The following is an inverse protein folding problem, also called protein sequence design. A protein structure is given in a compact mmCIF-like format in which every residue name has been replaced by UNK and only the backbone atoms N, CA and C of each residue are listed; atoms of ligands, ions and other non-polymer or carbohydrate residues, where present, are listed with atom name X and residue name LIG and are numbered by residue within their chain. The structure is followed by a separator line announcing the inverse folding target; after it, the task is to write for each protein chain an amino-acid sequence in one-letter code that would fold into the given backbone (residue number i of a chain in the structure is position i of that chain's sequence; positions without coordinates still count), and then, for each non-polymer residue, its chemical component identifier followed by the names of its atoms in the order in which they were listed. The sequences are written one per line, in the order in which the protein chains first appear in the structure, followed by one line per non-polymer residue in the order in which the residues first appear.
data_IF_964966905074
#
_entry.id   IF_964966905074
#
_cell.length_a   1.000
_cell.length_b   1.000
_cell.length_c   1.000
_cell.angle_alpha   90.00
_cell.angle_beta   90.00
_cell.angle_gamma   90.00
#
_symmetry.space_group_name_H-M   'P 1'
#
loop_
_entity.id
_entity.type
_entity.pdbx_description
1 polymer ?
#
# COMPACT_ATOMS: atom_id res chain seq x y z
N UNK A 1 -6.75 -4.51 0.42
CA UNK A 1 -6.88 -3.41 -1.19
C UNK A 1 -6.20 -2.12 -1.26
N UNK A 2 -4.54 -2.24 -1.35
CA UNK A 2 -4.36 -0.62 -0.73
C UNK A 2 -3.94 -0.14 -2.47
N UNK A 3 -3.38 -0.46 -3.35
CA UNK A 3 -3.56 0.30 -4.61
C UNK A 3 -4.88 0.89 -4.88
N UNK A 4 -6.25 0.28 -4.69
CA UNK A 4 -7.36 0.81 -5.30
C UNK A 4 -7.39 1.95 -4.30
N UNK A 5 -7.09 2.25 -3.15
CA UNK A 5 -7.11 3.34 -1.83
C UNK A 5 -6.62 4.21 -2.39
N UNK A 6 -5.10 3.93 -3.05
CA UNK A 6 -3.91 5.10 -3.02
C UNK A 6 -4.50 6.02 -4.72
N UNK A 7 -4.87 5.36 -5.85
CA UNK A 7 -5.16 5.35 -6.97
C UNK A 7 -6.75 6.47 -6.33
N UNK A 8 -7.66 6.14 -6.23
CA UNK A 8 -8.23 6.94 -5.45
C UNK A 8 -7.61 8.60 -5.08
N UNK A 9 -6.99 8.14 -4.05
CA UNK A 9 -6.30 9.23 -3.43
C UNK A 9 -5.30 10.27 -4.24
N UNK A 10 -4.81 9.82 -5.22
CA UNK A 10 -4.14 10.21 -6.53
C UNK A 10 -5.27 10.94 -6.84
N UNK A 11 -6.10 10.21 -7.51
CA UNK A 11 -7.51 11.08 -8.12
C UNK A 11 -7.92 12.37 -7.38
N UNK A 12 -8.25 12.09 -6.66
CA UNK A 12 -8.81 13.49 -5.29
C UNK A 12 -7.69 14.24 -5.13
N UNK A 13 -6.54 13.76 -5.00
CA UNK A 13 -5.03 14.74 -5.23
C UNK A 13 -4.95 15.76 -6.54
N UNK A 14 -5.27 14.76 -7.33
CA UNK A 14 -4.78 15.52 -8.91
C UNK A 14 -5.76 16.77 -8.79
N UNK A 15 -7.71 16.48 -8.36
CA UNK A 15 -8.39 17.52 -8.28
C UNK A 15 -7.65 19.09 -7.36
N UNK A 16 -7.34 18.55 -6.26
CA UNK A 16 -6.54 19.46 -5.33
C UNK A 16 -5.16 20.11 -5.10
N UNK A 17 -4.66 19.45 -6.07
CA UNK A 17 -3.22 19.97 -6.34
C UNK A 17 -2.76 20.21 -7.58
N UNK A 18 -2.55 21.74 -8.36
CA UNK A 18 -2.08 22.44 -9.46
C UNK A 18 -0.96 21.50 -10.34
N UNK A 19 -0.08 20.98 -9.23
CA UNK A 19 1.27 20.24 -9.90
C UNK A 19 0.88 19.13 -10.19
N UNK A 20 -0.16 18.09 -9.72
CA UNK A 20 -0.41 16.87 -10.20
C UNK A 20 -1.50 17.20 -11.59
N UNK A 21 -2.34 18.14 -11.45
CA UNK A 21 -3.41 18.78 -12.48
C UNK A 21 -1.87 18.69 -14.35
N UNK A 22 -0.80 19.63 -13.58
CA UNK A 22 0.27 19.96 -14.56
C UNK A 22 0.47 18.68 -14.94
N UNK A 23 1.35 18.26 -14.18
CA UNK A 23 1.43 16.42 -14.18
C UNK A 23 0.48 15.57 -15.58
N UNK A 24 -0.13 15.50 -15.22
CA UNK A 24 -1.64 14.72 -15.73
C UNK A 24 -2.06 15.04 -17.55
N UNK A 25 -1.26 16.71 -17.45
CA UNK A 25 -1.48 17.53 -18.98
C UNK A 25 -0.57 16.94 -19.73
N UNK A 26 0.83 16.35 -19.35
CA UNK A 26 2.28 16.25 -20.09
C UNK A 26 1.76 14.38 -20.47
N UNK A 27 0.66 14.24 -20.61
CA UNK A 27 0.98 13.08 -21.15
C UNK A 27 1.52 11.81 -21.20
N UNK A 28 2.09 10.92 -21.51
CA UNK A 28 2.57 9.91 -21.27
C UNK A 28 3.78 10.04 -20.29
N UNK A 29 5.03 10.72 -20.07
CA UNK A 29 5.71 11.16 -18.88
C UNK A 29 5.06 11.30 -17.92
N UNK A 30 4.24 12.23 -17.88
CA UNK A 30 3.42 12.75 -16.61
C UNK A 30 2.52 11.72 -15.99
N UNK A 31 2.32 10.95 -16.95
CA UNK A 31 1.26 9.52 -16.29
C UNK A 31 2.21 8.64 -15.68
N UNK A 32 3.35 8.22 -16.10
CA UNK A 32 4.22 7.30 -15.66
C UNK A 32 4.50 8.06 -13.83
N UNK A 33 5.17 8.95 -14.08
CA UNK A 33 5.28 9.95 -12.62
C UNK A 33 4.13 9.29 -11.85
N UNK A 34 2.93 9.68 -12.35
CA UNK A 34 1.87 9.83 -11.29
C UNK A 34 1.46 8.57 -10.67
N UNK A 35 1.52 7.63 -11.71
CA UNK A 35 1.66 5.93 -11.05
C UNK A 35 2.84 5.71 -10.33
N UNK A 36 4.07 5.80 -10.42
CA UNK A 36 5.30 5.98 -9.39
C UNK A 36 4.57 7.17 -8.02
N UNK A 37 3.86 8.43 -7.81
CA UNK A 37 3.76 8.94 -7.21
C UNK A 37 2.57 7.48 -6.28
N UNK A 38 1.59 7.09 -7.38
CA UNK A 38 0.51 6.46 -6.60
C UNK A 38 1.18 4.90 -5.60
N UNK A 39 2.22 4.69 -5.89
CA UNK A 39 3.15 3.01 -5.76
C UNK A 39 3.58 3.14 -4.54
N UNK A 40 4.56 4.52 -4.35
CA UNK A 40 5.12 5.41 -3.18
C UNK A 40 3.71 5.61 -1.68
N UNK A 41 2.88 5.78 -2.36
CA UNK A 41 1.43 6.40 -1.84
C UNK A 41 0.76 4.77 -0.83
N UNK A 42 0.80 3.92 -1.96
CA UNK A 42 0.13 2.14 -1.73
C UNK A 42 0.98 2.10 -0.66
N UNK A 43 2.69 1.86 -0.61
CA UNK A 43 3.56 1.05 0.19
C UNK A 43 3.45 1.91 1.65
N UNK A 44 3.49 3.52 1.86
CA UNK A 44 2.60 3.65 2.93
C UNK A 44 1.36 3.76 3.64
N UNK A 45 0.61 3.87 2.79
CA UNK A 45 -0.53 3.39 3.26
C UNK A 45 -0.76 2.14 4.28
N UNK A 46 -0.37 1.03 3.22
CA UNK A 46 0.10 -0.60 3.15
C UNK A 46 0.86 -0.48 5.18
N UNK A 47 1.81 0.44 5.01
CA UNK A 47 2.75 0.14 6.32
C UNK A 47 2.05 0.78 7.60
N UNK A 48 1.22 1.58 7.46
CA UNK A 48 0.12 2.08 8.31
C UNK A 48 -0.74 1.31 8.59
N UNK A 49 -1.32 0.47 7.60
CA UNK A 49 -2.77 -0.31 8.24
C UNK A 49 -2.06 -1.85 8.16
N UNK A 50 -1.12 -2.06 8.07
CA UNK A 50 -0.63 -3.67 8.29
C UNK A 50 -0.65 -3.49 9.71
N UNK A 51 -0.19 -3.14 11.05
CA UNK A 51 -0.03 -3.23 12.15
C UNK A 51 -1.74 -3.14 12.37
N UNK A 52 -2.57 -2.65 12.30
CA UNK A 52 -3.84 -2.73 12.38
C UNK A 52 -4.62 -4.18 12.07
N UNK A 53 -4.15 -5.01 11.01
CA UNK A 53 -4.38 -6.01 10.31
C UNK A 53 -4.13 -7.14 11.03
N UNK A 54 -2.48 -6.90 11.52
CA UNK A 54 -2.17 -7.98 12.40
C UNK A 54 -2.74 -8.28 13.97
N UNK A 55 -2.85 -6.98 14.70
CA UNK A 55 -3.51 -6.76 15.77
C UNK A 55 -4.81 -7.36 15.68
N UNK A 56 -5.72 -7.12 14.76
CA UNK A 56 -7.23 -8.09 14.24
C UNK A 56 -6.84 -9.49 14.02
N UNK A 57 -5.72 -9.60 13.73
CA UNK A 57 -5.41 -10.84 13.31
C UNK A 57 -5.48 -11.94 15.23
N UNK A 58 -4.55 -11.31 15.49
CA UNK A 58 -3.92 -11.64 17.09
C UNK A 58 -5.57 -11.76 17.93
N UNK A 59 -6.29 -10.71 17.65
CA UNK A 59 -7.69 -10.83 18.44
C UNK A 59 -8.61 -11.75 18.06
N UNK A 60 -8.45 -12.22 16.81
CA UNK A 60 -9.84 -13.10 16.07
C UNK A 60 -9.36 -14.66 16.38
N UNK A 61 -7.82 -15.26 16.36
CA UNK A 61 -6.98 -16.27 16.44
C UNK A 61 -6.94 -16.54 17.76
N UNK A 62 -6.81 -18.13 17.93
CA UNK A 62 -6.36 -18.86 19.20
C UNK A 62 -4.54 -18.44 19.04
N UNK A 63 -4.39 -18.44 20.41
CA UNK A 63 -3.04 -18.50 20.44
C UNK A 63 -2.20 -19.62 20.05
N UNK A 64 -3.03 -20.92 20.37
CA UNK A 64 -2.02 -21.79 19.66
C UNK A 64 -1.61 -21.81 18.01
N UNK A 65 -2.20 -21.34 17.07
CA UNK A 65 -2.06 -20.94 15.89
C UNK A 65 -0.91 -19.48 15.67
N UNK A 66 -0.32 -19.54 16.05
CA UNK A 66 1.05 -18.77 16.06
C UNK A 66 2.55 -19.46 16.80
N UNK A 67 3.07 -20.11 15.91
CA UNK A 67 4.09 -20.58 15.93
C UNK A 67 5.36 -19.62 16.07
N UNK A 68 5.68 -18.54 16.40
CA UNK A 68 6.72 -17.71 16.45
C UNK A 68 6.47 -17.04 17.53
N UNK A 69 7.33 -16.32 18.26
CA UNK A 69 7.71 -15.01 19.24
C UNK A 69 6.43 -13.45 19.10
N UNK A 70 5.92 -13.33 19.69
CA UNK A 70 5.12 -12.27 19.30
C UNK A 70 6.01 -11.13 18.87
N UNK A 71 6.79 -10.65 18.79
CA UNK A 71 7.89 -9.63 18.23
C UNK A 71 8.37 -10.54 16.87
N UNK A 72 9.04 -11.44 16.79
CA UNK A 72 9.32 -12.28 15.75
C UNK A 72 8.04 -12.33 14.47
N UNK A 73 7.00 -12.44 15.19
CA UNK A 73 5.62 -13.24 14.14
C UNK A 73 5.15 -11.60 13.85
N UNK A 74 5.21 -10.66 14.29
CA UNK A 74 4.84 -9.26 14.07
C UNK A 74 5.49 -8.50 12.94
N UNK A 75 7.00 -8.25 13.06
CA UNK A 75 7.92 -7.94 11.80
C UNK A 75 8.17 -9.02 10.61
N UNK A 76 7.49 -10.24 10.74
CA UNK A 76 8.05 -11.16 9.79
C UNK A 76 6.12 -10.78 8.72
N UNK A 77 4.97 -10.62 9.46
CA UNK A 77 4.08 -10.34 9.49
C UNK A 77 4.02 -9.04 8.32
N UNK A 78 4.39 -8.38 9.07
CA UNK A 78 4.34 -6.66 8.54
C UNK A 78 5.22 -6.38 7.25
N UNK A 79 6.72 -7.06 7.16
CA UNK A 79 7.48 -8.00 5.83
C UNK A 79 6.95 -7.98 4.50
N UNK A 80 6.21 -9.73 4.86
CA UNK A 80 5.52 -10.32 3.70
C UNK A 80 4.07 -9.14 3.67
N UNK A 81 3.14 -8.74 3.83
CA UNK A 81 2.15 -7.66 3.66
C UNK A 81 3.00 -6.65 2.86
N UNK A 82 3.58 -6.13 3.10
CA UNK A 82 4.03 -4.81 2.90
C UNK A 82 4.62 -5.41 1.40
N UNK A 83 5.80 -6.54 0.92
CA UNK A 83 6.48 -7.32 0.40
C UNK A 83 5.39 -8.10 -0.86
N UNK A 84 4.20 -8.55 -0.41
CA UNK A 84 3.31 -9.08 -1.07
C UNK A 84 2.47 -8.28 -1.67
N UNK A 85 1.97 -7.09 -1.28
CA UNK A 85 1.02 -6.03 -1.59
C UNK A 85 1.84 -5.66 -3.02
N UNK A 86 3.04 -5.27 -2.58
CA UNK A 86 4.13 -4.34 -3.25
C UNK A 86 4.11 -5.74 -5.08
N UNK A 87 4.09 -6.66 -4.71
CA UNK A 87 4.17 -7.49 -5.74
C UNK A 87 2.54 -7.91 -6.33
N UNK A 88 1.97 -8.20 -5.80
CA UNK A 88 0.43 -8.44 -6.46
C UNK A 88 0.56 -6.49 -7.26
N UNK A 89 0.62 -5.42 -6.65
CA UNK A 89 0.76 -4.10 -7.52
C UNK A 89 1.78 -4.19 -8.70
N UNK A 90 2.67 -4.80 -8.75
CA UNK A 90 3.74 -4.90 -9.77
C UNK A 90 3.07 -5.89 -10.76
N UNK A 91 2.42 -7.08 -10.50
CA UNK A 91 1.69 -8.16 -11.09
C UNK A 91 0.60 -7.41 -11.66
N UNK A 92 -0.24 -6.25 -11.25
CA UNK A 92 -1.61 -5.92 -11.70
C UNK A 92 -1.24 -4.68 -12.99
N UNK A 93 0.13 -4.02 -12.36
CA UNK A 93 0.35 -2.51 -13.82
C UNK A 93 1.14 -3.64 -14.97
N UNK A 94 1.71 -4.79 -14.81
CA UNK A 94 2.23 -5.23 -15.94
C UNK A 94 1.06 -5.80 -16.64
#
# INVERSE_FOLDING_TARGET
MPYISASIVIQLMTMAVPYLQKLQKDGESGRTKISQITRYLTVLITCFQAPGYIANLQATLPPEAFLLSSGSFWFSSIVILVTGTMFAMWLGEK
#
